data_IF_956228873543
#
_entry.id   IF_956228873543
#
_cell.length_a   1.000
_cell.length_b   1.000
_cell.length_c   1.000
_cell.angle_alpha   90.00
_cell.angle_beta   90.00
_cell.angle_gamma   90.00
#
_symmetry.space_group_name_H-M   'P 1'
#
loop_
_entity.id
_entity.type
_entity.pdbx_description
1 polymer ?
#
# COMPACT_ATOMS: atom_id res chain seq x y z
N UNK A 1 6.23 26.66 10.79
CA UNK A 1 5.53 27.06 11.51
C UNK A 1 4.42 25.70 11.82
N UNK A 2 4.05 26.15 13.24
CA UNK A 2 3.21 25.00 13.87
C UNK A 2 1.74 26.05 13.77
N UNK A 3 0.41 25.97 12.85
CA UNK A 3 -0.69 26.24 12.70
C UNK A 3 -1.56 26.18 13.31
N UNK A 4 -2.41 26.95 14.37
CA UNK A 4 -3.63 25.99 15.42
C UNK A 4 -4.32 25.71 13.87
N UNK A 5 -5.72 25.01 14.17
CA UNK A 5 -6.78 24.89 13.20
C UNK A 5 -7.63 26.22 13.70
N UNK A 6 -8.16 27.11 12.98
CA UNK A 6 -9.24 28.20 12.85
C UNK A 6 -10.69 27.47 13.76
N UNK A 7 -10.59 28.02 14.81
CA UNK A 7 -11.54 27.59 15.73
C UNK A 7 -12.97 28.09 15.33
N UNK A 8 -13.58 28.66 14.42
CA UNK A 8 -14.60 29.30 14.01
C UNK A 8 -14.69 28.45 12.65
N UNK A 9 -13.59 27.92 11.54
CA UNK A 9 -13.99 27.44 10.83
C UNK A 9 -13.85 26.00 9.94
N UNK A 10 -13.30 25.38 11.42
CA UNK A 10 -12.51 23.76 11.14
C UNK A 10 -11.70 23.89 9.78
N UNK A 11 -11.16 25.50 9.21
CA UNK A 11 -10.29 25.18 8.27
C UNK A 11 -8.85 24.67 8.07
N UNK A 12 -8.12 23.78 7.90
CA UNK A 12 -6.61 23.23 8.04
C UNK A 12 -6.04 23.92 6.73
N UNK A 13 -5.52 24.78 7.09
CA UNK A 13 -4.65 26.01 6.75
C UNK A 13 -3.22 24.74 5.70
N UNK A 14 -3.24 24.26 4.90
CA UNK A 14 -2.57 23.48 4.05
C UNK A 14 -1.10 24.78 3.37
N UNK A 15 -0.46 24.17 4.41
CA UNK A 15 0.97 25.24 4.41
C UNK A 15 2.12 23.66 3.31
N UNK A 16 2.75 24.64 2.73
CA UNK A 16 3.94 23.63 2.05
C UNK A 16 5.35 23.42 2.61
N UNK A 17 6.10 22.36 2.50
CA UNK A 17 7.48 22.22 3.22
C UNK A 17 8.82 22.61 1.58
N UNK A 18 9.43 22.89 2.66
CA UNK A 18 10.75 22.69 1.66
C UNK A 18 12.27 22.97 2.28
N UNK A 19 13.74 22.87 1.99
CA UNK A 19 14.54 23.02 2.01
C UNK A 19 14.87 23.62 3.60
N UNK A 20 14.47 25.08 3.86
CA UNK A 20 14.38 25.91 5.16
C UNK A 20 13.45 25.63 5.80
N UNK A 21 12.05 25.90 5.28
CA UNK A 21 10.81 26.30 5.85
C UNK A 21 9.76 25.09 5.69
N UNK A 22 8.74 24.59 6.94
CA UNK A 22 7.67 23.83 6.86
C UNK A 22 6.39 24.56 7.40
N UNK A 23 5.72 24.67 6.96
CA UNK A 23 4.28 25.01 7.49
C UNK A 23 3.28 24.10 7.38
N UNK A 24 2.71 24.05 8.89
CA UNK A 24 1.32 22.47 8.89
C UNK A 24 0.37 23.25 9.75
N UNK A 25 -0.81 23.30 9.52
CA UNK A 25 -1.32 23.46 10.33
C UNK A 25 -1.78 22.06 11.19
N UNK A 26 -1.47 21.45 12.82
CA UNK A 26 -1.08 20.60 13.53
C UNK A 26 -2.07 20.91 14.35
N UNK A 27 -2.68 19.09 14.79
CA UNK A 27 -3.45 19.08 16.02
C UNK A 27 -2.48 18.04 16.40
N UNK A 28 -2.18 18.22 18.18
CA UNK A 28 -1.60 17.42 18.79
C UNK A 28 -2.47 15.81 19.03
N UNK A 29 -4.04 15.97 18.74
CA UNK A 29 -4.68 15.17 19.32
C UNK A 29 -4.93 14.11 18.12
N UNK A 30 -4.34 14.37 16.94
CA UNK A 30 -4.28 12.92 15.77
C UNK A 30 -3.42 12.89 15.21
N UNK A 31 -3.23 11.32 15.35
CA UNK A 31 -2.48 10.67 14.78
C UNK A 31 -1.83 10.91 13.22
N UNK A 32 -2.94 11.43 12.37
CA UNK A 32 -2.63 11.44 11.07
C UNK A 32 -1.98 13.04 10.71
N UNK A 33 -1.87 13.55 12.23
CA UNK A 33 -1.07 14.88 12.13
C UNK A 33 0.16 14.73 11.88
N UNK A 34 0.64 14.04 13.06
CA UNK A 34 1.79 13.07 13.24
C UNK A 34 2.37 12.62 12.23
N UNK A 35 2.09 11.88 11.92
CA UNK A 35 2.58 10.61 10.24
C UNK A 35 2.61 11.70 9.33
N UNK A 36 1.79 13.41 8.98
CA UNK A 36 1.98 13.98 7.70
C UNK A 36 2.94 15.20 8.21
N UNK A 37 3.08 15.39 9.81
CA UNK A 37 4.21 16.27 10.14
C UNK A 37 5.87 15.10 9.74
N UNK A 38 5.72 14.21 9.78
CA UNK A 38 6.75 12.94 9.68
C UNK A 38 7.12 13.36 8.10
N UNK A 39 6.05 12.76 7.35
CA UNK A 39 6.52 12.74 5.67
C UNK A 39 6.94 13.95 5.70
N UNK A 40 6.50 15.11 5.51
CA UNK A 40 7.17 16.25 5.70
C UNK A 40 8.25 16.73 5.99
N UNK A 41 9.04 16.49 6.79
CA UNK A 41 10.22 16.58 7.70
C UNK A 41 11.06 15.55 6.69
N UNK A 42 10.65 14.23 6.61
CA UNK A 42 11.71 13.64 5.53
C UNK A 42 11.74 14.15 4.04
N UNK A 43 10.94 14.96 3.72
CA UNK A 43 11.03 15.52 2.31
C UNK A 43 11.99 16.61 2.32
N UNK A 44 11.68 17.50 3.64
CA UNK A 44 12.81 18.50 4.24
C UNK A 44 14.09 18.36 4.13
N UNK A 45 14.36 17.02 4.96
CA UNK A 45 15.40 16.22 5.47
C UNK A 45 16.26 15.64 3.89
N UNK A 46 15.51 14.79 3.33
CA UNK A 46 16.06 14.37 2.09
C UNK A 46 16.42 15.41 0.95
N UNK A 47 15.56 16.55 0.67
CA UNK A 47 15.85 17.69 0.09
C UNK A 47 17.28 18.44 0.34
N UNK A 48 17.24 18.59 1.96
CA UNK A 48 18.42 19.12 2.04
C UNK A 48 20.24 18.51 2.15
N UNK A 49 19.77 17.47 1.10
CA UNK A 49 21.15 16.18 1.34
C UNK A 49 21.22 15.75 0.18
N UNK A 50 20.27 16.17 -0.55
CA UNK A 50 19.88 15.50 -2.44
C UNK A 50 19.55 16.85 -2.93
N UNK A 51 20.15 17.45 -3.50
CA UNK A 51 19.76 18.71 -4.25
C UNK A 51 19.09 18.29 -5.99
N UNK A 52 19.48 16.79 -6.32
CA UNK A 52 19.11 16.64 -7.66
C UNK A 52 17.67 16.49 -8.11
N UNK A 53 17.05 17.73 -8.86
CA UNK A 53 15.40 17.71 -9.02
C UNK A 53 14.75 16.69 -9.55
N UNK A 54 15.37 15.48 -10.18
CA UNK A 54 14.98 14.34 -10.76
C UNK A 54 14.33 13.49 -10.07
N UNK A 55 14.12 13.23 -8.64
CA UNK A 55 13.34 12.68 -7.83
C UNK A 55 12.23 13.21 -7.68
N UNK A 56 11.79 14.52 -8.30
CA UNK A 56 10.34 15.44 -8.48
C UNK A 56 9.43 14.51 -9.45
N UNK A 57 10.37 13.75 -10.30
CA UNK A 57 9.82 13.39 -12.07
C UNK A 57 9.96 12.09 -11.56
N UNK A 58 8.92 11.67 -12.32
CA UNK A 58 8.94 10.07 -13.28
C UNK A 58 9.78 10.09 -13.94
N UNK A 59 10.58 8.65 -13.58
CA UNK A 59 10.16 7.15 -12.95
C UNK A 59 10.85 6.93 -11.79
N UNK A 60 11.10 8.19 -11.02
CA UNK A 60 12.32 7.86 -9.71
C UNK A 60 11.15 8.76 -8.33
N UNK A 61 10.03 9.56 -9.15
CA UNK A 61 9.20 10.23 -7.88
C UNK A 61 8.42 9.16 -7.07
N UNK A 62 8.17 7.48 -7.43
CA UNK A 62 7.69 6.86 -6.61
C UNK A 62 8.69 6.33 -5.72
N UNK A 63 9.78 6.32 -5.40
CA UNK A 63 10.90 6.29 -4.87
C UNK A 63 10.87 6.97 -4.02
N UNK A 64 10.89 8.32 -4.33
CA UNK A 64 10.83 9.22 -3.61
C UNK A 64 9.44 9.58 -2.41
N UNK A 65 8.75 9.69 -3.19
CA UNK A 65 7.17 9.09 -2.02
C UNK A 65 7.17 8.00 -1.44
N UNK A 66 7.90 6.71 -1.89
CA UNK A 66 7.86 5.73 -1.38
C UNK A 66 8.67 5.83 -0.32
N UNK A 67 9.91 5.90 0.33
CA UNK A 67 10.79 6.59 1.36
C UNK A 67 10.21 7.79 2.02
N UNK A 68 9.16 8.65 2.06
CA UNK A 68 8.48 9.68 2.32
C UNK A 68 7.60 8.72 3.46
N UNK A 69 6.95 7.62 2.90
CA UNK A 69 5.56 7.13 3.54
C UNK A 69 5.84 6.02 4.55
N UNK A 70 7.22 5.79 4.16
CA UNK A 70 7.96 4.61 4.81
C UNK A 70 8.27 4.97 6.05
N UNK A 71 8.80 6.14 6.22
CA UNK A 71 9.17 7.04 7.16
C UNK A 71 8.39 7.69 7.78
N UNK A 72 7.12 8.17 7.10
CA UNK A 72 5.66 8.46 7.97
C UNK A 72 5.66 7.38 8.81
N UNK A 73 5.65 6.21 8.37
CA UNK A 73 5.36 5.02 9.53
C UNK A 73 6.19 4.78 10.84
N UNK A 74 7.51 4.90 9.87
CA UNK A 74 8.09 3.90 11.25
C UNK A 74 9.30 4.90 12.02
N UNK A 75 8.99 6.52 11.80
CA UNK A 75 9.84 7.07 12.85
C UNK A 75 8.97 7.27 14.02
N UNK A 76 7.57 7.43 13.75
CA UNK A 76 6.70 6.81 15.10
C UNK A 76 7.13 6.19 15.80
N UNK A 77 8.33 5.18 15.86
CA UNK A 77 8.47 4.50 17.24
C UNK A 77 9.32 5.32 17.78
N UNK A 78 9.97 6.61 17.70
CA UNK A 78 10.55 7.56 18.35
C UNK A 78 9.51 8.24 19.03
N UNK A 79 8.87 8.67 18.87
CA UNK A 79 7.28 9.43 19.70
C UNK A 79 7.59 8.48 20.87
N UNK A 80 7.49 9.39 22.31
CA UNK A 80 6.92 8.90 23.81
C UNK A 80 6.14 7.87 23.77
N UNK A 81 6.18 7.36 24.74
CA UNK A 81 5.19 5.77 25.03
C UNK A 81 3.57 6.47 25.16
N UNK A 82 3.68 7.44 25.86
CA UNK A 82 2.55 8.28 26.42
C UNK A 82 1.50 8.71 25.10
N UNK A 83 2.38 9.37 23.84
CA UNK A 83 1.75 9.70 22.89
C UNK A 83 1.04 8.71 22.05
N UNK A 84 2.02 7.65 21.90
CA UNK A 84 1.61 6.49 21.32
C UNK A 84 0.65 5.41 21.76
N UNK A 85 0.24 5.26 23.13
CA UNK A 85 -1.09 5.23 23.68
C UNK A 85 -1.86 5.81 23.42
N UNK A 86 -1.55 6.77 24.19
CA UNK A 86 -2.75 8.10 23.69
C UNK A 86 -3.29 8.42 22.26
N UNK A 87 -2.84 8.15 21.44
CA UNK A 87 -2.73 8.45 19.60
C UNK A 87 -3.25 6.96 19.35
N UNK A 88 -3.13 5.80 19.83
CA UNK A 88 -2.98 4.59 19.36
C UNK A 88 -2.17 4.28 17.89
N UNK A 89 -1.13 4.83 17.85
CA UNK A 89 0.02 4.62 17.13
C UNK A 89 0.72 3.39 17.07
N UNK A 90 0.69 2.60 15.70
CA UNK A 90 1.32 1.38 16.62
C UNK A 90 2.05 0.89 15.03
N UNK A 91 3.34 1.68 15.15
CA UNK A 91 4.31 1.37 13.43
C UNK A 91 4.17 -0.03 12.78
N UNK A 92 4.68 -0.49 13.40
CA UNK A 92 4.37 -2.54 13.08
C UNK A 92 3.27 -2.42 12.47
N UNK A 93 1.64 -2.75 13.22
CA UNK A 93 0.40 -2.81 12.84
C UNK A 93 0.39 -1.58 11.56
N UNK A 94 0.98 -0.45 11.04
CA UNK A 94 0.97 0.36 10.52
C UNK A 94 1.20 -0.68 9.19
N UNK A 95 2.27 -0.95 9.27
CA UNK A 95 3.16 -1.36 7.57
C UNK A 95 2.41 -2.88 7.49
N UNK A 96 1.92 -3.80 8.58
CA UNK A 96 1.29 -4.69 8.55
C UNK A 96 -0.28 -4.63 7.71
N UNK A 97 -0.62 -3.94 8.19
CA UNK A 97 -2.32 -3.28 7.42
C UNK A 97 -2.02 -2.48 5.82
N UNK A 98 -0.84 -1.63 5.75
CA UNK A 98 -0.19 -1.33 4.36
C UNK A 98 -0.23 -2.65 3.21
N UNK A 99 0.83 -3.68 3.96
CA UNK A 99 0.88 -4.77 3.41
C UNK A 99 -0.29 -6.02 2.78
N UNK A 100 -1.55 -6.09 4.13
CA UNK A 100 -2.32 -6.18 3.88
C UNK A 100 -3.44 -5.65 2.41
N UNK A 101 -3.52 -4.70 2.29
CA UNK A 101 -4.02 -3.71 1.71
C UNK A 101 -3.48 -3.88 0.45
N UNK A 102 -1.86 -4.21 0.30
CA UNK A 102 -1.56 -4.18 -1.17
C UNK A 102 -1.46 -5.61 -1.59
N UNK A 103 -1.47 -6.43 -0.60
CA UNK A 103 -1.80 -8.33 -1.01
C UNK A 103 -3.29 -8.08 -1.53
N UNK A 104 -4.45 -7.66 -0.64
CA UNK A 104 -5.45 -7.71 -1.15
C UNK A 104 -5.72 -7.29 -2.55
N UNK A 105 -5.59 -5.78 -2.93
CA UNK A 105 -5.84 -5.42 -4.12
C UNK A 105 -5.26 -5.76 -5.48
N UNK A 106 -3.50 -6.48 -4.96
CA UNK A 106 -2.85 -7.32 -5.77
C UNK A 106 -3.08 -7.62 -6.76
N UNK A 107 -4.11 -8.88 -6.07
CA UNK A 107 -4.64 -10.32 -6.53
C UNK A 107 -6.44 -9.87 -7.03
N UNK A 108 -6.85 -8.94 -6.49
CA UNK A 108 -8.32 -8.86 -6.43
C UNK A 108 -8.29 -8.20 -8.35
N UNK A 109 -7.59 -7.06 -7.94
CA UNK A 109 -7.40 -6.34 -9.40
C UNK A 109 -5.99 -6.28 -9.84
N UNK A 110 -5.12 -7.08 -10.62
CA UNK A 110 -3.79 -7.68 -10.48
C UNK A 110 -3.64 -7.26 -12.01
N UNK A 111 -4.82 -6.80 -13.25
CA UNK A 111 -4.13 -6.39 -14.48
C UNK A 111 -4.03 -5.06 -14.13
N UNK A 112 -4.75 -4.12 -13.09
CA UNK A 112 -4.95 -2.69 -13.26
C UNK A 112 -3.55 -2.82 -12.26
N UNK A 113 -3.39 -3.02 -11.04
CA UNK A 113 -2.60 -2.87 -9.92
C UNK A 113 -1.25 -3.51 -10.00
N UNK A 114 -0.95 -4.32 -10.74
CA UNK A 114 0.63 -4.83 -11.05
C UNK A 114 1.25 -3.66 -11.95
N UNK A 115 2.14 -3.13 -10.83
CA UNK A 115 2.68 -1.66 -11.48
C UNK A 115 4.46 -1.99 -11.35
N UNK A 116 5.16 -2.03 -12.04
CA UNK A 116 6.39 -1.65 -12.30
C UNK A 116 7.01 -0.55 -11.83
N UNK A 117 7.78 -0.23 -10.81
CA UNK A 117 7.65 0.79 -10.44
C UNK A 117 8.77 2.13 -11.63
N UNK A 118 9.55 1.36 -12.35
CA UNK A 118 10.48 1.78 -13.25
C UNK A 118 9.59 2.13 -14.33
N UNK A 119 8.19 1.88 -14.50
CA UNK A 119 7.60 2.20 -15.88
C UNK A 119 6.29 2.98 -15.02
N UNK A 120 6.32 3.86 -13.78
CA UNK A 120 5.81 5.07 -13.63
C UNK A 120 5.29 5.68 -14.54
N UNK A 121 5.89 6.26 -15.87
CA UNK A 121 5.51 6.90 -17.06
C UNK A 121 4.60 6.85 -17.60
N UNK A 122 4.47 5.18 -17.72
CA UNK A 122 3.30 4.72 -18.70
C UNK A 122 2.11 4.91 -17.82
N UNK A 123 1.97 5.33 -16.39
CA UNK A 123 0.70 5.05 -15.67
C UNK A 123 0.21 6.78 -15.46
N UNK A 124 1.53 7.76 -16.14
CA UNK A 124 0.84 9.54 -15.86
C UNK A 124 -0.72 9.25 -15.93
N UNK A 125 -1.36 8.74 -16.81
CA UNK A 125 -2.50 9.39 -17.32
C UNK A 125 -3.94 8.51 -15.72
N UNK A 126 -2.96 7.91 -14.93
CA UNK A 126 -3.67 7.20 -14.12
C UNK A 126 -3.78 7.68 -12.89
N UNK A 127 -4.39 8.87 -11.98
CA UNK A 127 -3.68 9.45 -11.04
C UNK A 127 -4.37 8.18 -10.05
N UNK A 128 -5.31 7.08 -10.29
CA UNK A 128 -5.25 6.35 -9.43
C UNK A 128 -4.13 5.66 -9.22
N UNK A 129 -3.70 4.61 -10.09
CA UNK A 129 -2.69 3.93 -10.08
C UNK A 129 -1.30 4.42 -9.55
N UNK A 130 -0.52 5.77 -9.66
CA UNK A 130 0.00 7.10 -9.39
C UNK A 130 -0.54 6.69 -7.52
N UNK A 131 -1.65 6.81 -7.12
CA UNK A 131 -1.60 7.44 -5.64
C UNK A 131 -1.44 5.37 -5.07
N UNK A 132 -1.85 4.56 -5.71
CA UNK A 132 -1.43 2.95 -5.03
C UNK A 132 -0.01 3.05 -5.13
N UNK A 133 0.59 3.39 -6.24
CA UNK A 133 2.22 3.15 -6.54
C UNK A 133 3.10 3.97 -5.35
N UNK A 134 2.68 4.91 -5.50
CA UNK A 134 3.32 6.04 -4.36
C UNK A 134 2.60 5.30 -3.04
N UNK A 135 1.77 5.66 -2.56
CA UNK A 135 1.49 5.52 -0.88
C UNK A 135 0.96 4.08 -0.23
N UNK A 136 0.99 2.68 -1.32
CA UNK A 136 1.06 1.75 -0.95
C UNK A 136 2.21 0.73 -1.26
N UNK A 137 2.61 0.40 -2.51
CA UNK A 137 3.42 -0.43 -3.40
C UNK A 137 4.91 0.18 -3.22
N UNK A 138 5.26 1.48 -3.16
CA UNK A 138 6.36 1.93 -3.26
C UNK A 138 7.04 2.03 -1.71
N UNK A 139 6.23 2.05 -0.57
CA UNK A 139 6.58 2.17 1.23
C UNK A 139 7.39 0.59 1.40
N UNK A 140 6.21 -0.60 0.97
CA UNK A 140 6.78 -1.05 0.80
C UNK A 140 7.56 -2.39 0.15
N UNK A 141 7.87 -2.03 -0.92
CA UNK A 141 9.34 -1.86 -1.66
C UNK A 141 10.55 -1.14 -0.71
N UNK A 142 10.38 0.21 -0.20
CA UNK A 142 11.85 0.59 0.94
C UNK A 142 11.79 -0.28 1.87
N UNK A 143 10.42 -1.08 2.60
CA UNK A 143 10.75 -1.84 3.43
C UNK A 143 11.30 -3.16 3.68
N UNK A 144 11.42 -3.77 2.14
CA UNK A 144 11.75 -4.90 2.08
C UNK A 144 13.19 -4.78 1.43
N UNK A 145 13.56 -3.26 1.12
CA UNK A 145 14.81 -3.35 0.97
C UNK A 145 15.90 -3.01 2.55
N UNK A 146 14.65 -2.35 3.17
CA UNK A 146 15.41 -1.92 4.61
C UNK A 146 15.49 -3.55 5.58
N UNK A 147 14.61 -4.47 5.26
CA UNK A 147 14.82 -5.93 5.99
C UNK A 147 16.07 -6.41 5.49
N UNK A 148 16.23 -6.27 3.86
CA UNK A 148 17.17 -7.12 3.50
C UNK A 148 18.25 -6.79 3.47
N UNK A 149 18.54 -5.17 4.09
CA UNK A 149 19.71 -4.82 4.59
C UNK A 149 20.00 -4.56 5.63
N UNK A 150 19.49 -4.94 6.54
CA UNK A 150 19.23 -5.08 7.76
C UNK A 150 20.05 -6.53 8.42
N UNK A 151 19.07 -7.72 7.51
CA UNK A 151 19.50 -8.99 7.37
C UNK A 151 20.91 -9.10 7.13
N UNK A 152 21.78 -8.49 6.18
CA UNK A 152 23.02 -8.22 6.03
C UNK A 152 23.85 -8.01 7.02
N UNK A 153 23.36 -7.00 7.49
CA UNK A 153 24.55 -5.77 8.08
C UNK A 153 24.57 -5.93 9.29
N UNK A 154 23.14 -6.57 10.03
CA UNK A 154 22.69 -6.54 11.44
C UNK A 154 22.61 -4.95 12.23
N UNK A 155 22.44 -4.27 11.30
CA UNK A 155 22.07 -2.81 11.99
C UNK A 155 20.32 -2.36 11.17
N UNK A 156 20.47 -1.34 11.49
CA UNK A 156 18.49 -0.26 10.95
C UNK A 156 19.21 0.75 10.74
N UNK A 157 18.29 1.31 10.22
CA UNK A 157 18.27 2.78 9.16
C UNK A 157 19.78 2.91 8.12
N UNK A 158 19.29 1.38 7.72
CA UNK A 158 20.66 1.38 6.37
C UNK A 158 20.18 2.32 5.23
N UNK A 159 19.15 3.00 4.51
CA UNK A 159 18.78 3.69 3.80
C UNK A 159 18.89 5.05 4.60
N UNK A 160 18.62 5.62 5.79
CA UNK A 160 19.01 6.92 6.18
C UNK A 160 20.54 7.05 6.14
N UNK A 161 21.06 6.09 6.84
CA UNK A 161 22.56 6.27 6.81
C UNK A 161 23.39 6.58 5.78
N UNK A 162 22.81 5.11 4.56
CA UNK A 162 23.53 6.14 3.04
C UNK A 162 23.09 7.21 2.23
N UNK A 163 22.01 7.69 2.62
CA UNK A 163 21.72 9.15 2.09
C UNK A 163 22.46 10.22 2.86
N UNK A 164 22.71 10.22 4.36
CA UNK A 164 23.67 10.70 4.78
C UNK A 164 24.89 10.64 4.76
N UNK A 165 25.72 9.39 4.31
CA UNK A 165 26.85 9.27 3.78
C UNK A 165 27.31 10.07 1.81
N UNK A 166 26.23 10.31 1.39
CA UNK A 166 26.18 10.39 0.19
C UNK A 166 25.94 11.57 -0.22
N UNK A 167 25.75 12.90 0.61
CA UNK A 167 25.08 13.75 0.89
C UNK A 167 25.00 14.86 -0.16
N UNK A 168 26.02 15.12 -1.37
CA UNK A 168 26.76 15.17 -2.36
C UNK A 168 26.42 14.95 -3.86
N UNK A 169 26.16 13.69 -3.40
CA UNK A 169 25.55 12.77 -4.83
C UNK A 169 24.80 13.11 -5.06
N UNK A 170 24.75 13.57 -6.19
CA UNK A 170 23.27 13.63 -6.89
C UNK A 170 22.59 12.30 -7.94
N UNK A 171 23.04 11.01 -7.30
CA UNK A 171 23.22 9.66 -7.96
C UNK A 171 22.54 8.44 -6.63
N UNK A 172 22.28 8.83 -5.44
CA UNK A 172 21.31 8.27 -5.01
C UNK A 172 19.79 8.47 -5.76
N UNK A 173 20.00 7.07 -6.46
CA UNK A 173 19.13 6.35 -7.27
C UNK A 173 18.92 4.95 -6.45
N UNK A 174 17.43 4.55 -6.81
CA UNK A 174 17.26 3.01 -6.83
C UNK A 174 18.15 1.78 -6.62
N UNK A 175 18.91 2.09 -7.93
CA UNK A 175 19.51 0.85 -8.09
C UNK A 175 21.14 0.89 -7.64
N UNK A 176 21.47 2.59 -7.51
CA UNK A 176 22.76 2.49 -6.42
C UNK A 176 22.66 2.23 -5.20
N UNK A 177 21.28 2.61 -4.75
CA UNK A 177 20.77 2.79 -3.35
C UNK A 177 21.04 0.85 -3.13
N UNK A 178 20.31 0.39 -3.80
CA UNK A 178 20.03 -1.24 -3.21
C UNK A 178 21.51 -2.15 -4.32
N UNK A 179 22.07 -1.46 -4.91
CA UNK A 179 23.94 -2.39 -5.01
C UNK A 179 24.36 -1.68 -3.90
N UNK A 180 24.40 -0.88 -3.17
CA UNK A 180 25.32 -0.37 -2.74
C UNK A 180 25.18 -1.36 -0.75
N UNK A 181 23.63 -0.75 -0.74
CA UNK A 181 23.03 -2.02 0.57
C UNK A 181 22.93 -3.60 0.48
N UNK A 182 22.84 -4.32 -1.02
CA UNK A 182 22.83 -5.64 -1.03
C UNK A 182 23.88 -6.10 -1.87
N UNK A 183 24.73 -5.64 -2.00
CA UNK A 183 26.19 -5.82 -3.55
C UNK A 183 25.45 -6.52 -4.47
N UNK A 184 25.90 -8.12 -4.87
CA UNK A 184 25.30 -8.18 -6.37
C UNK A 184 23.80 -8.65 -5.87
N UNK A 185 23.36 -8.93 -4.90
CA UNK A 185 21.55 -8.70 -4.40
C UNK A 185 20.69 -7.72 -5.14
N UNK A 186 21.46 -6.54 -4.95
CA UNK A 186 20.52 -5.33 -5.44
C UNK A 186 20.15 -5.28 -7.08
N UNK A 187 20.87 -5.95 -7.92
CA UNK A 187 21.04 -5.65 -9.11
C UNK A 187 19.34 -7.33 -8.83
N UNK A 188 19.52 -8.14 -8.50
CA UNK A 188 18.19 -9.03 -8.43
C UNK A 188 16.98 -8.29 -7.88
N UNK A 189 17.08 -7.64 -6.61
CA UNK A 189 16.04 -6.61 -6.42
C UNK A 189 15.55 -5.63 -7.30
N UNK A 190 16.29 -4.92 -7.96
CA UNK A 190 15.72 -4.06 -8.92
C UNK A 190 15.10 -4.77 -10.10
N UNK A 191 15.88 -6.41 -10.53
CA UNK A 191 14.92 -6.67 -11.90
C UNK A 191 13.57 -7.19 -11.26
N UNK A 192 13.37 -7.53 -10.00
CA UNK A 192 12.31 -8.62 -9.71
C UNK A 192 11.34 -7.73 -9.37
N UNK A 193 11.34 -6.47 -8.52
CA UNK A 193 10.53 -5.81 -7.86
C UNK A 193 10.32 -4.47 -8.59
N UNK A 194 11.67 -3.83 -9.16
CA UNK A 194 11.37 -2.70 -9.66
C UNK A 194 10.84 -2.81 -11.10
N UNK A 195 11.24 -3.41 -11.55
CA UNK A 195 11.52 -3.97 -13.06
C UNK A 195 10.16 -4.95 -13.41
N UNK A 196 9.98 -5.92 -12.93
CA UNK A 196 9.29 -7.02 -13.25
C UNK A 196 7.36 -7.08 -12.27
N UNK A 197 7.81 -5.84 -11.24
CA UNK A 197 6.82 -6.35 -10.61
C UNK A 197 6.46 -7.24 -9.90
N UNK A 198 7.14 -8.60 -9.09
CA UNK A 198 7.28 -9.28 -8.62
C UNK A 198 6.75 -8.82 -7.45
N UNK A 199 5.60 -9.96 -6.80
CA UNK A 199 5.19 -10.12 -6.08
C UNK A 199 6.07 -9.99 -3.95
N UNK A 200 6.08 -8.66 -3.46
CA UNK A 200 6.71 -8.43 -2.25
C UNK A 200 6.29 -9.79 -1.07
N UNK A 201 7.47 -10.49 -0.51
CA UNK A 201 7.47 -11.37 0.04
C UNK A 201 7.58 -10.72 1.25
N UNK A 202 7.27 -10.06 1.83
CA UNK A 202 6.77 -9.18 3.12
C UNK A 202 5.45 -10.21 3.79
N UNK A 203 5.64 -11.22 4.18
CA UNK A 203 4.74 -12.39 4.78
C UNK A 203 5.21 -12.35 6.38
N UNK A 204 6.23 -12.27 6.60
CA UNK A 204 6.45 -11.94 8.15
C UNK A 204 5.61 -10.56 8.84
N UNK A 205 4.69 -9.43 7.63
CA UNK A 205 4.30 -8.49 8.56
C UNK A 205 2.62 -9.16 8.38
N UNK A 206 2.71 -9.55 9.76
CA UNK A 206 1.27 -10.47 9.65
C UNK A 206 0.64 -9.62 10.78
N UNK A 207 -1.12 -9.68 10.63
CA UNK A 207 -2.48 -9.26 11.36
C UNK A 207 -2.96 -10.77 12.09
N UNK A 208 -2.04 -11.72 12.36
CA UNK A 208 -2.35 -12.85 12.67
C UNK A 208 -3.36 -12.52 14.18
N UNK A 209 -4.15 -12.86 14.70
CA UNK A 209 -5.08 -12.76 15.63
C UNK A 209 -6.04 -11.32 15.31
N UNK A 210 -6.04 -10.92 14.91
CA UNK A 210 -6.72 -9.84 14.69
C UNK A 210 -8.72 -10.17 13.99
N UNK A 211 -9.22 -9.60 14.81
CA UNK A 211 -10.84 -10.18 14.51
C UNK A 211 -10.91 -9.44 12.70
N UNK A 212 -11.74 -10.27 12.49
CA UNK A 212 -12.17 -10.15 10.67
C UNK A 212 -12.78 -8.81 10.37
N UNK A 213 -13.66 -8.31 11.02
CA UNK A 213 -14.56 -7.49 11.49
C UNK A 213 -13.68 -6.15 11.10
N UNK A 214 -12.20 -5.98 12.05
CA UNK A 214 -11.03 -4.67 11.75
C UNK A 214 -10.35 -4.97 10.79
N UNK A 215 -10.19 -6.14 10.59
CA UNK A 215 -9.85 -6.11 8.67
C UNK A 215 -10.57 -5.76 7.79
N UNK A 216 -11.52 -6.54 7.66
CA UNK A 216 -13.04 -5.72 6.58
C UNK A 216 -12.94 -4.36 6.41
N UNK A 217 -12.97 -3.90 8.00
CA UNK A 217 -13.22 -2.20 7.80
C UNK A 217 -12.15 -1.47 7.31
N UNK A 218 -10.95 -1.99 7.68
CA UNK A 218 -10.43 -1.23 6.95
C UNK A 218 -9.63 -1.53 5.66
N UNK A 219 -10.19 -2.47 5.36
CA UNK A 219 -10.11 -3.27 3.54
C UNK A 219 -10.93 -2.07 3.20
N UNK A 220 -12.78 -1.76 3.38
CA UNK A 220 -13.15 -1.22 3.10
C UNK A 220 -12.99 0.56 2.62
N UNK A 221 -12.24 0.47 4.11
CA UNK A 221 -11.85 2.13 3.82
C UNK A 221 -10.69 2.46 2.36
N UNK A 222 -10.00 1.20 2.29
CA UNK A 222 -8.99 1.61 1.28
C UNK A 222 -9.50 1.26 0.21
N UNK A 223 -10.65 0.48 -0.26
CA UNK A 223 -11.56 0.14 -1.41
C UNK A 223 -12.41 1.44 -2.10
N UNK A 224 -12.98 1.85 -0.51
CA UNK A 224 -13.94 3.37 -1.34
C UNK A 224 -12.72 4.46 -1.19
N UNK A 225 -11.38 4.59 -0.97
CA UNK A 225 -10.15 5.43 -1.09
C UNK A 225 -9.97 5.24 -2.77
N UNK A 226 -9.75 3.81 -3.17
CA UNK A 226 -9.38 3.65 -4.53
C UNK A 226 -10.55 3.67 -5.42
N UNK A 227 -11.76 3.32 -5.17
CA UNK A 227 -13.12 3.51 -5.61
C UNK A 227 -12.94 5.38 -5.87
N UNK A 228 -12.87 6.19 -4.93
CA UNK A 228 -13.09 7.49 -5.41
C UNK A 228 -11.81 8.20 -6.55
N UNK A 229 -10.70 7.60 -6.48
CA UNK A 229 -9.27 8.05 -7.46
C UNK A 229 -10.27 7.06 -8.59
N UNK A 230 -10.38 5.93 -9.01
CA UNK A 230 -10.30 4.75 -10.33
C UNK A 230 -12.06 5.41 -10.96
N UNK A 231 -13.29 5.45 -10.30
CA UNK A 231 -13.90 6.51 -10.58
C UNK A 231 -14.14 7.49 -11.65
N UNK A 232 -12.94 8.43 -10.92
CA UNK A 232 -12.79 9.70 -11.63
C UNK A 232 -12.39 9.57 -13.29
N UNK A 233 -11.90 8.09 -13.27
CA UNK A 233 -10.86 7.84 -14.37
C UNK A 233 -12.42 6.65 -15.62
N UNK A 234 -12.90 5.92 -14.89
CA UNK A 234 -13.95 5.07 -14.89
C UNK A 234 -15.00 4.84 -14.69
N UNK A 235 -16.02 5.58 -14.46
CA UNK A 235 -17.11 5.63 -13.92
C UNK A 235 -18.11 3.93 -13.54
N UNK A 236 -17.67 2.90 -14.42
CA UNK A 236 -18.00 1.66 -14.03
C UNK A 236 -17.34 0.82 -12.76
N UNK A 237 -15.92 1.77 -12.38
CA UNK A 237 -14.99 0.82 -11.10
C UNK A 237 -16.33 1.63 -9.77
N UNK A 238 -16.84 0.66 -8.93
CA UNK A 238 -17.94 1.01 -8.31
C UNK A 238 -16.82 0.13 -6.96
N UNK A 239 -17.50 1.16 -5.99
CA UNK A 239 -16.98 0.29 -4.96
C UNK A 239 -17.81 -1.00 -4.59
N UNK A 240 -16.63 -1.61 -3.86
CA UNK A 240 -16.79 -3.36 -3.76
C UNK A 240 -16.84 -3.18 -2.40
N UNK A 241 -18.23 -3.16 -1.47
CA UNK A 241 -18.47 -2.86 -0.18
C UNK A 241 -18.22 -4.43 0.48
N UNK A 242 -17.12 -4.77 1.27
CA UNK A 242 -16.71 -6.02 1.97
C UNK A 242 -17.90 -6.05 3.31
N UNK A 243 -17.77 -7.70 3.35
CA UNK A 243 -18.59 -7.35 4.55
C UNK A 243 -18.43 -9.04 5.04
N UNK A 244 -18.64 -9.72 6.46
CA UNK A 244 -18.22 -10.24 7.16
C UNK A 244 -19.47 -11.93 6.72
N UNK A 245 -20.82 -11.25 6.42
CA UNK A 245 -21.64 -11.95 6.22
C UNK A 245 -21.36 -13.23 5.06
N UNK A 246 -21.94 -14.70 5.64
CA UNK A 246 -21.11 -15.84 5.06
C UNK A 246 -20.13 -15.78 4.30
N UNK A 247 -18.73 -15.02 5.03
CA UNK A 247 -17.55 -14.84 4.21
C UNK A 247 -16.80 -16.37 4.15
N UNK A 248 -16.96 -16.77 5.28
CA UNK A 248 -16.42 -18.45 5.77
C UNK A 248 -17.42 -19.26 4.82
N UNK A 249 -18.72 -19.12 4.89
CA UNK A 249 -18.85 -20.17 3.67
C UNK A 249 -19.00 -20.17 2.65
N UNK A 250 -18.82 -18.78 2.10
CA UNK A 250 -18.37 -18.50 0.64
C UNK A 250 -16.84 -18.95 0.02
N UNK A 251 -15.97 -18.53 1.10
CA UNK A 251 -14.50 -18.59 1.16
C UNK A 251 -14.66 -20.92 1.09
N UNK A 252 -15.19 -21.38 1.85
CA UNK A 252 -15.20 -22.71 1.86
C UNK A 252 -15.59 -23.17 0.46
N UNK A 253 -16.86 -22.92 -0.06
CA UNK A 253 -17.15 -23.45 -1.09
C UNK A 253 -16.29 -23.04 -1.77
N UNK A 254 -15.52 -21.67 -2.34
CA UNK A 254 -14.69 -21.73 -3.48
C UNK A 254 -13.69 -22.68 -3.04
N UNK A 255 -12.66 -23.24 -2.19
CA UNK A 255 -12.07 -24.14 -1.95
C UNK A 255 -12.69 -25.85 -2.24
N UNK A 256 -14.40 -25.87 -2.14
CA UNK A 256 -14.27 -27.11 -2.80
C UNK A 256 -14.48 -27.16 -4.36
N UNK A 257 -14.95 -26.05 -4.70
CA UNK A 257 -14.86 -25.90 -6.47
C UNK A 257 -13.48 -25.86 -6.53
N UNK A 258 -12.07 -25.60 -6.12
CA UNK A 258 -11.17 -26.13 -6.63
C UNK A 258 -10.44 -24.44 -7.10
N UNK A 259 -11.08 -23.69 -6.60
CA UNK A 259 -10.82 -21.93 -7.19
C UNK A 259 -9.78 -21.58 -6.15
N UNK A 260 -8.43 -20.92 -7.35
CA UNK A 260 -6.98 -20.31 -6.91
C UNK A 260 -7.19 -19.19 -7.41
N UNK A 261 -6.59 -17.79 -6.38
CA UNK A 261 -6.27 -16.49 -6.85
C UNK A 261 -5.21 -16.93 -7.21
N UNK A 262 -4.13 -17.54 -6.49
CA UNK A 262 -2.63 -17.68 -7.15
C UNK A 262 -2.15 -19.07 -7.04
N UNK A 263 -0.81 -19.38 -6.94
CA UNK A 263 -0.21 -20.59 -7.15
C UNK A 263 -0.42 -21.15 -5.17
N UNK A 264 -0.26 -22.29 -4.92
CA UNK A 264 -0.78 -23.12 -3.66
C UNK A 264 0.43 -22.42 -2.55
N UNK A 265 1.49 -21.99 -2.73
CA UNK A 265 2.70 -21.59 -1.96
C UNK A 265 2.13 -20.09 -1.26
N UNK A 266 1.49 -19.55 -2.39
CA UNK A 266 1.19 -17.82 -2.32
C UNK A 266 0.04 -18.29 -1.26
N UNK A 267 -1.03 -18.65 -1.47
CA UNK A 267 -2.03 -18.43 -1.42
C UNK A 267 -2.25 -19.02 0.35
N UNK A 268 -1.10 -20.20 0.66
CA UNK A 268 -0.56 -20.58 1.91
C UNK A 268 0.16 -19.79 2.73
N UNK A 269 0.71 -18.73 2.07
CA UNK A 269 1.57 -17.38 2.61
C UNK A 269 0.22 -16.43 3.05
N UNK A 270 -0.22 -16.14 2.04
CA UNK A 270 -1.78 -15.26 2.05
C UNK A 270 -2.61 -15.68 3.43
N UNK A 271 -2.60 -16.82 3.27
CA UNK A 271 -3.72 -17.31 4.62
C UNK A 271 -2.98 -17.12 5.86
N UNK A 272 -2.01 -17.78 6.23
CA UNK A 272 -1.19 -17.35 7.35
C UNK A 272 -0.89 -16.09 7.57
N UNK A 273 -0.88 -14.93 6.48
CA UNK A 273 -0.11 -13.63 6.90
C UNK A 273 -1.83 -12.51 7.37
N UNK A 274 -2.84 -12.81 6.44
CA UNK A 274 -4.64 -12.78 7.41
C UNK A 274 -5.44 -13.54 6.57
N UNK A 275 -6.14 -14.64 7.36
CA UNK A 275 -7.20 -15.73 6.85
C UNK A 275 -7.98 -15.07 6.14
N UNK A 276 -8.58 -13.45 6.81
CA UNK A 276 -9.35 -12.60 6.05
C UNK A 276 -8.98 -12.52 4.52
N UNK A 277 -7.84 -12.21 4.55
CA UNK A 277 -7.75 -11.67 3.49
C UNK A 277 -7.95 -12.34 2.14
N UNK A 278 -7.80 -14.04 2.99
CA UNK A 278 -7.68 -15.01 2.03
C UNK A 278 -9.26 -15.33 1.85
N UNK A 279 -10.08 -15.41 2.85
CA UNK A 279 -11.29 -15.54 2.66
C UNK A 279 -12.45 -14.73 1.60
N UNK A 280 -11.67 -13.29 1.87
CA UNK A 280 -11.94 -12.31 0.82
C UNK A 280 -11.69 -12.57 -0.88
N UNK A 281 -10.59 -12.91 -1.24
CA UNK A 281 -10.14 -13.23 -2.13
C UNK A 281 -10.85 -14.51 -2.89
N UNK A 282 -10.64 -15.46 -2.34
CA UNK A 282 -11.46 -16.76 -2.34
C UNK A 282 -13.57 -16.25 -2.86
N UNK A 283 -13.74 -15.44 -2.07
CA UNK A 283 -15.24 -15.48 -2.13
C UNK A 283 -15.36 -14.61 -3.45
N UNK A 284 -14.09 -13.74 -3.89
CA UNK A 284 -13.59 -12.99 -5.27
C UNK A 284 -13.87 -13.62 -6.10
N UNK A 285 -12.84 -14.86 -6.45
CA UNK A 285 -12.46 -16.18 -7.45
C UNK A 285 -14.35 -16.73 -7.27
N UNK A 286 -14.78 -17.30 -6.21
CA UNK A 286 -16.32 -17.94 -6.33
C UNK A 286 -17.32 -16.97 -7.16
N UNK A 287 -17.46 -15.46 -6.93
CA UNK A 287 -17.90 -14.68 -7.71
C UNK A 287 -17.62 -14.65 -9.24
N UNK A 288 -16.59 -14.42 -9.52
CA UNK A 288 -16.28 -14.63 -10.64
C UNK A 288 -16.69 -15.85 -11.17
N UNK A 289 -16.68 -17.19 -10.69
CA UNK A 289 -16.95 -18.33 -11.30
C UNK A 289 -18.11 -18.21 -11.58
N UNK A 290 -19.39 -17.74 -10.44
CA UNK A 290 -20.87 -17.77 -10.28
C UNK A 290 -20.91 -17.17 -11.63
N UNK A 291 -20.60 -15.69 -11.89
CA UNK A 291 -20.78 -15.00 -13.02
C UNK A 291 -20.43 -15.18 -14.74
N UNK A 292 -19.57 -16.06 -14.54
CA UNK A 292 -18.80 -16.76 -15.73
C UNK A 292 -17.87 -15.76 -16.32
N UNK A 293 -17.47 -15.03 -15.50
CA UNK A 293 -16.42 -14.04 -15.69
C UNK A 293 -14.98 -14.26 -15.58
N UNK A 294 -13.97 -14.17 -16.35
CA UNK A 294 -12.45 -14.32 -16.47
C UNK A 294 -11.28 -13.11 -15.48
N UNK A 295 -11.32 -13.33 -14.32
CA UNK A 295 -10.59 -12.43 -13.51
C UNK A 295 -9.33 -11.83 -14.09
N UNK A 296 -8.90 -12.76 -15.31
CA UNK A 296 -7.60 -12.52 -16.19
C UNK A 296 -8.03 -11.18 -17.38
N UNK A 297 -9.23 -10.56 -17.43
CA UNK A 297 -10.20 -10.00 -18.69
C UNK A 297 -9.69 -8.54 -18.27
N UNK A 298 -9.17 -7.84 -18.95
CA UNK A 298 -9.36 -6.17 -18.61
C UNK A 298 -10.56 -5.60 -17.83
N UNK A 299 -11.99 -5.74 -18.31
CA UNK A 299 -12.65 -5.30 -17.17
C UNK A 299 -13.54 -6.33 -16.68
N UNK A 300 -13.14 -7.47 -15.78
CA UNK A 300 -13.25 -8.33 -15.13
C UNK A 300 -13.88 -8.07 -13.67
N UNK A 301 -13.58 -6.86 -12.94
CA UNK A 301 -14.02 -6.44 -12.18
C UNK A 301 -14.72 -5.20 -12.51
N UNK A 302 -15.38 -4.68 -13.19
CA UNK A 302 -16.81 -4.16 -13.72
C UNK A 302 -17.69 -5.05 -14.40
N UNK A 303 -16.75 -5.95 -14.95
CA UNK A 303 -18.32 -6.64 -15.50
C UNK A 303 -18.43 -7.91 -14.30
N UNK A 304 -18.20 -7.80 -12.57
CA UNK A 304 -18.75 -8.67 -11.85
C UNK A 304 -19.28 -7.42 -10.78
N UNK A 305 -18.91 -6.31 -11.00
CA UNK A 305 -19.71 -5.47 -9.75
C UNK A 305 -20.84 -4.20 -10.24
N UNK A 306 -20.32 -3.50 -11.48
CA UNK A 306 -21.56 -2.93 -12.53
C UNK A 306 -22.27 -3.55 -13.26
N UNK A 307 -21.88 -4.37 -13.64
CA UNK A 307 -23.39 -5.50 -14.83
C UNK A 307 -24.23 -6.21 -13.66
N UNK A 308 -25.32 -5.06 -13.68
CA UNK A 308 -26.72 -5.67 -13.52
C UNK A 308 -26.89 -7.60 -13.24
N UNK A 309 -26.71 -8.19 -14.30
CA UNK A 309 -27.21 -9.24 -14.38
C UNK A 309 -26.14 -9.91 -13.74
N UNK A 310 -24.79 -9.68 -13.50
CA UNK A 310 -23.49 -10.65 -12.98
C UNK A 310 -23.79 -10.32 -11.38
N UNK A 311 -24.27 -8.69 -11.45
CA UNK A 311 -25.06 -8.57 -9.21
C UNK A 311 -26.07 -9.58 -9.25
N UNK A 312 -27.06 -9.60 -9.81
CA UNK A 312 -28.33 -10.12 -9.80
C UNK A 312 -27.97 -12.03 -9.29
N UNK A 313 -27.06 -12.60 -10.49
CA UNK A 313 -26.93 -14.03 -10.42
C UNK A 313 -25.93 -13.95 -9.02
N UNK A 314 -24.66 -12.99 -8.56
CA UNK A 314 -24.20 -13.30 -7.53
C UNK A 314 -24.86 -12.87 -5.78
N UNK A 315 -25.88 -12.39 -6.47
CA UNK A 315 -27.40 -12.22 -5.07
C UNK A 315 -27.97 -13.10 -4.68
N UNK A 316 -28.18 -13.43 -5.72
CA UNK A 316 -29.28 -15.27 -5.65
C UNK A 316 -28.30 -15.97 -4.89
N UNK A 317 -27.08 -16.36 -5.98
CA UNK A 317 -26.17 -17.57 -5.16
C UNK A 317 -26.35 -17.05 -3.74
N UNK A 318 -25.36 -16.13 -3.19
CA UNK A 318 -25.64 -15.38 -2.30
C UNK A 318 -26.41 -16.06 -0.98
N UNK A 319 -27.75 -15.72 -1.59
CA UNK A 319 -29.15 -16.33 -0.57
C UNK A 319 -29.63 -17.28 -0.53
N UNK A 320 -28.66 -18.61 -1.22
CA UNK A 320 -28.79 -19.84 -1.19
C UNK A 320 -27.80 -20.47 0.21
N UNK A 321 -27.38 -19.56 0.81
CA UNK A 321 -26.06 -19.44 1.82
C UNK A 321 -26.99 -19.21 3.30
N UNK A 322 -28.33 -18.89 3.45
CA UNK A 322 -29.44 -18.19 4.55
C UNK A 322 -29.18 -19.45 5.28
#
# INVERSE_FOLDING_TARGET
VMLRKDDEKEKYIIGGSSTKNMVSTFDTERARDWQLFSHRLFHSFFESKITATKYHEPPVLNFYEGLATYYENISMKSLPESIKNRLNIFPDKKMADLFERYTYMRFKNSLTLSLAPLSEIQILSSPAKIEFLHYTQAPLLVKHLEDLAAEKTGKEDNIIRYIVDHKEDNTVTPDKLANKLLDKNGVDFIARYMSKDELLPLWNLSSIGEENKEVIQRLNIFEYDMYTWFYQENSLYIYDVLDTDKLLKLSHEADKEGLHFADTKTEASVKTMSPTVYNLLKEYMLRAKVCSVDVKANHAREDLLSNKSNVDKWNAFKNNFN
#
